data_IF_672761908220
#
_entry.id   IF_672761908220
#
_cell.length_a   1.000
_cell.length_b   1.000
_cell.length_c   1.000
_cell.angle_alpha   90.00
_cell.angle_beta   90.00
_cell.angle_gamma   90.00
#
_symmetry.space_group_name_H-M   'P 1'
#
loop_
_entity.id
_entity.type
_entity.pdbx_description
1 polymer ?
#
# COMPACT_ATOMS: atom_id res chain seq x y z
N UNK A 1 19.04 6.63 -0.35
CA UNK A 1 20.29 6.66 0.82
C UNK A 1 21.74 7.03 0.39
N UNK A 2 22.22 6.40 -1.16
CA UNK A 2 23.58 6.60 -1.58
C UNK A 2 24.23 8.38 -1.71
N UNK A 3 23.21 9.10 -1.00
CA UNK A 3 23.55 10.39 -1.27
C UNK A 3 23.78 11.30 -0.17
N UNK A 4 23.49 10.74 1.18
CA UNK A 4 23.41 11.32 2.62
C UNK A 4 24.48 10.16 3.38
N UNK A 5 25.03 11.30 3.92
CA UNK A 5 26.26 10.87 5.07
C UNK A 5 25.47 10.74 6.32
N UNK A 6 24.66 9.55 6.98
CA UNK A 6 24.09 9.57 8.15
C UNK A 6 25.13 8.85 9.20
N UNK A 7 25.33 9.77 10.23
CA UNK A 7 26.03 9.53 11.08
C UNK A 7 25.70 8.04 11.97
N UNK A 8 24.88 7.44 11.64
CA UNK A 8 24.40 5.82 12.61
C UNK A 8 24.45 4.43 11.31
N UNK A 9 25.21 3.46 12.29
CA UNK A 9 24.61 2.00 11.06
C UNK A 9 23.59 2.04 11.11
N UNK A 10 22.56 1.98 12.42
CA UNK A 10 21.06 1.38 12.09
C UNK A 10 20.55 2.59 11.66
N UNK A 11 19.07 2.22 10.54
CA UNK A 11 18.60 3.36 10.07
C UNK A 11 17.26 2.88 10.62
N UNK A 12 16.34 3.71 11.02
CA UNK A 12 14.72 3.37 11.22
C UNK A 12 13.77 4.21 10.12
N UNK A 13 13.11 3.84 9.17
CA UNK A 13 12.39 4.51 8.54
C UNK A 13 10.49 4.60 9.63
N UNK A 14 10.22 5.83 9.63
CA UNK A 14 8.98 6.46 10.13
C UNK A 14 8.60 7.66 9.13
N UNK A 15 7.12 7.56 8.82
CA UNK A 15 6.17 8.22 7.94
C UNK A 15 5.75 9.14 8.52
N UNK A 16 5.65 10.32 8.43
CA UNK A 16 4.82 11.41 9.29
C UNK A 16 3.31 11.36 9.81
N UNK A 17 2.68 10.12 9.23
CA UNK A 17 1.67 9.63 10.02
C UNK A 17 1.85 8.63 10.77
N UNK A 18 2.71 8.34 11.06
CA UNK A 18 3.45 6.89 12.01
C UNK A 18 3.95 7.22 13.02
N UNK A 19 3.57 6.78 14.12
CA UNK A 19 4.00 6.31 15.57
C UNK A 19 4.93 5.58 15.77
N UNK A 20 6.13 5.97 16.55
CA UNK A 20 6.98 5.43 17.48
C UNK A 20 6.82 5.04 18.69
N UNK A 21 6.89 3.72 19.18
CA UNK A 21 6.38 3.59 20.63
C UNK A 21 7.30 3.00 21.42
N UNK A 22 7.23 3.80 23.00
CA UNK A 22 8.31 3.13 23.69
C UNK A 22 8.58 1.90 23.51
N UNK A 23 7.73 1.13 23.53
CA UNK A 23 7.93 -0.53 23.60
C UNK A 23 8.78 -1.02 22.31
N UNK A 24 8.33 -0.65 21.44
CA UNK A 24 8.98 -0.98 19.80
C UNK A 24 10.59 0.04 19.58
N UNK A 25 10.55 0.88 20.42
CA UNK A 25 12.22 1.62 20.59
C UNK A 25 13.00 0.39 21.32
N UNK A 26 12.24 0.26 22.82
CA UNK A 26 13.20 -0.61 23.44
C UNK A 26 13.30 -1.86 22.79
N UNK A 27 12.50 -2.23 21.79
CA UNK A 27 13.16 -3.76 21.60
C UNK A 27 13.62 -3.70 20.24
N UNK A 28 13.65 -2.35 19.31
CA UNK A 28 14.69 -1.79 18.36
C UNK A 28 16.00 -1.85 18.90
N UNK A 29 16.13 -1.73 20.42
CA UNK A 29 17.44 -1.17 21.24
C UNK A 29 17.76 -2.50 21.16
N UNK A 30 16.92 -3.09 21.79
CA UNK A 30 18.08 -4.92 22.03
C UNK A 30 17.58 -5.88 20.91
N UNK A 31 17.32 -5.26 19.76
CA UNK A 31 17.18 -5.95 18.02
C UNK A 31 18.37 -5.64 17.32
N UNK A 32 19.25 -4.65 18.20
CA UNK A 32 20.51 -3.84 17.57
C UNK A 32 21.57 -4.45 17.78
N UNK A 33 21.34 -5.08 19.13
CA UNK A 33 22.84 -5.68 19.79
C UNK A 33 23.03 -7.43 19.35
N UNK A 34 22.23 -7.47 18.43
CA UNK A 34 22.61 -8.83 17.48
C UNK A 34 23.23 -8.74 16.09
N UNK A 35 24.66 -9.50 16.38
CA UNK A 35 24.77 -9.21 15.35
C UNK A 35 24.53 -10.11 14.07
N UNK A 36 23.46 -11.06 14.45
CA UNK A 36 23.11 -12.27 13.34
C UNK A 36 22.44 -11.45 12.21
N UNK A 37 21.31 -10.52 12.63
CA UNK A 37 20.37 -9.95 11.80
C UNK A 37 20.88 -8.28 11.24
N UNK A 38 20.90 -8.20 9.71
CA UNK A 38 21.20 -7.15 9.32
C UNK A 38 19.52 -5.72 9.54
N UNK A 39 18.20 -6.78 9.23
CA UNK A 39 17.58 -5.68 9.47
C UNK A 39 16.26 -6.61 9.78
N UNK A 40 15.32 -5.77 10.45
CA UNK A 40 13.63 -6.25 11.06
C UNK A 40 12.65 -5.39 10.51
N UNK A 41 12.04 -6.32 9.91
CA UNK A 41 10.55 -5.95 9.79
C UNK A 41 9.29 -5.80 10.80
N UNK A 42 8.36 -5.04 10.77
CA UNK A 42 7.61 -4.07 11.73
C UNK A 42 6.32 -4.57 11.60
N UNK A 43 5.25 -5.14 12.16
CA UNK A 43 3.88 -4.76 11.95
C UNK A 43 3.19 -3.49 11.90
N UNK A 44 2.70 -3.32 10.85
CA UNK A 44 1.78 -1.67 11.18
C UNK A 44 0.56 -2.19 11.37
N UNK A 45 -0.32 -1.05 13.13
CA UNK A 45 -1.22 -1.02 13.08
C UNK A 45 -2.14 0.40 12.62
N UNK A 46 -3.42 -0.17 11.20
CA UNK A 46 -3.90 0.77 10.51
C UNK A 46 -5.06 1.79 11.82
N UNK A 47 -4.37 2.85 11.85
CA UNK A 47 -5.23 3.76 12.94
C UNK A 47 -5.87 4.46 11.59
N UNK A 48 -7.37 3.99 12.02
CA UNK A 48 -8.68 4.50 11.08
C UNK A 48 -9.64 5.23 11.59
N UNK A 49 -9.93 6.71 11.77
CA UNK A 49 -10.80 7.41 12.27
C UNK A 49 -10.87 7.11 13.97
N UNK A 50 -9.49 7.15 14.22
CA UNK A 50 -8.93 7.10 15.85
C UNK A 50 -9.30 5.84 16.07
N UNK A 51 -9.42 4.62 15.70
CA UNK A 51 -9.64 3.46 16.04
C UNK A 51 -8.56 2.48 14.99
N UNK A 52 -8.25 1.80 15.84
CA UNK A 52 -7.25 0.49 15.56
C UNK A 52 -8.15 -0.28 14.54
N UNK A 53 -7.87 -0.64 13.39
CA UNK A 53 -8.72 -1.76 12.54
C UNK A 53 -7.93 -2.79 12.28
N UNK A 54 -8.60 -4.10 13.07
CA UNK A 54 -7.93 -5.07 13.28
C UNK A 54 -8.40 -6.38 12.33
N UNK A 55 -8.87 -6.00 11.61
CA UNK A 55 -9.49 -7.69 10.87
C UNK A 55 -9.08 -7.50 9.00
N UNK A 56 -9.64 -5.86 9.13
CA UNK A 56 -9.96 -5.62 7.51
C UNK A 56 -8.66 -5.08 6.83
N UNK A 57 -7.64 -4.80 7.72
CA UNK A 57 -6.49 -4.33 6.95
C UNK A 57 -5.39 -5.22 6.65
N UNK A 58 -5.44 -6.56 6.93
CA UNK A 58 -4.65 -7.91 6.52
C UNK A 58 -3.56 -7.72 7.65
N UNK A 59 -3.96 -7.36 8.84
CA UNK A 59 -2.84 -7.43 9.60
C UNK A 59 -2.39 -8.99 10.50
N UNK A 60 -1.40 -9.58 10.41
CA UNK A 60 -0.27 -8.35 10.69
C UNK A 60 0.25 -8.24 9.26
N UNK A 61 1.04 -6.94 9.06
CA UNK A 61 1.48 -6.03 7.75
C UNK A 61 2.56 -5.76 8.02
N UNK A 62 3.68 -6.88 7.81
CA UNK A 62 4.99 -6.49 8.26
C UNK A 62 5.60 -5.69 6.76
N UNK A 63 6.48 -4.48 6.88
CA UNK A 63 7.46 -4.14 6.40
C UNK A 63 9.07 -3.53 6.96
N UNK A 64 9.71 -3.35 6.17
CA UNK A 64 11.17 -3.27 6.87
C UNK A 64 11.24 -1.68 7.29
N UNK A 65 11.51 -2.01 8.61
CA UNK A 65 11.59 -0.29 9.49
C UNK A 65 13.08 -0.21 9.97
N UNK A 66 13.54 -0.88 10.48
CA UNK A 66 15.11 -0.98 11.16
C UNK A 66 16.21 -1.90 10.52
N UNK A 67 17.02 -1.42 9.68
CA UNK A 67 18.44 -1.83 8.90
C UNK A 67 19.46 -1.26 9.27
N UNK A 68 20.37 -1.77 8.98
CA UNK A 68 21.68 -1.42 8.60
C UNK A 68 21.89 -0.82 7.22
N UNK A 69 22.29 0.41 7.07
CA UNK A 69 22.23 1.33 6.06
C UNK A 69 23.31 0.19 4.78
N UNK A 70 24.36 -0.29 5.52
CA UNK A 70 25.42 -0.62 4.20
C UNK A 70 25.14 -2.45 3.61
N UNK A 71 24.01 -2.61 4.29
CA UNK A 71 23.28 -4.11 3.56
C UNK A 71 22.35 -4.03 3.32
N UNK A 72 21.00 -2.98 3.59
CA UNK A 72 19.96 -2.84 3.04
C UNK A 72 19.69 -1.34 2.12
N UNK A 73 19.30 -1.51 0.83
CA UNK A 73 18.52 -0.56 0.39
C UNK A 73 17.79 -1.11 -0.50
N UNK A 74 16.87 -0.15 -1.24
CA UNK A 74 15.80 -0.09 -1.76
C UNK A 74 15.76 0.26 -3.50
N UNK A 75 15.44 -0.92 -4.05
CA UNK A 75 15.26 -0.96 -5.59
C UNK A 75 14.17 -0.81 -6.71
N UNK A 76 14.25 0.17 -7.57
CA UNK A 76 12.52 0.47 -8.06
C UNK A 76 12.49 -1.03 -9.02
N UNK A 77 11.41 -1.51 -8.42
CA UNK A 77 10.75 -2.97 -8.89
C UNK A 77 9.64 -2.34 -10.04
N UNK A 78 9.30 -1.48 -10.54
CA UNK A 78 8.88 -0.44 -11.69
C UNK A 78 7.76 0.21 -10.90
N UNK A 79 6.85 -0.09 -9.99
CA UNK A 79 5.85 0.68 -8.91
C UNK A 79 5.84 0.26 -7.37
N UNK A 80 6.50 -0.20 -6.81
CA UNK A 80 6.79 -0.83 -5.58
C UNK A 80 8.39 -0.65 -5.46
N UNK A 81 8.90 0.33 -4.77
CA UNK A 81 10.61 -0.08 -4.05
C UNK A 81 10.24 -1.34 -3.35
N UNK A 82 11.37 -1.81 -3.37
CA UNK A 82 11.78 -3.52 -2.60
C UNK A 82 13.14 -3.17 -1.92
N UNK A 83 13.03 -3.95 -0.89
CA UNK A 83 14.49 -4.02 -0.10
C UNK A 83 15.11 -5.06 -0.71
N UNK A 84 16.42 -5.02 -0.61
CA UNK A 84 17.42 -5.69 -0.92
C UNK A 84 18.10 -5.85 -0.12
N UNK A 85 18.31 -7.03 0.44
CA UNK A 85 18.87 -7.53 1.52
C UNK A 85 20.29 -8.00 1.39
N UNK A 86 21.71 -7.81 2.25
CA UNK A 86 23.12 -8.52 1.97
C UNK A 86 23.15 -9.06 3.45
N UNK A 87 22.28 -10.33 3.83
CA UNK A 87 22.29 -10.84 4.97
C UNK A 87 21.09 -11.17 5.28
N UNK A 88 20.95 -12.21 6.52
CA UNK A 88 19.42 -12.43 7.22
C UNK A 88 18.64 -11.35 7.92
N UNK A 89 17.63 -11.79 7.80
CA UNK A 89 16.54 -10.55 8.77
C UNK A 89 15.64 -11.22 9.45
N UNK A 90 15.07 -10.60 10.55
CA UNK A 90 13.95 -10.95 11.30
C UNK A 90 12.50 -10.00 11.09
N UNK A 91 11.65 -10.73 12.58
CA UNK A 91 10.18 -9.66 12.64
C UNK A 91 10.57 -9.37 13.92
N UNK A 92 10.60 -7.93 14.12
CA UNK A 92 10.42 -7.28 15.86
C UNK A 92 8.81 -7.77 16.01
N UNK A 93 8.54 -8.07 17.56
CA UNK A 93 7.04 -8.65 18.14
C UNK A 93 6.16 -7.35 18.04
N UNK A 94 6.83 -5.72 18.56
CA UNK A 94 5.73 -4.79 19.12
C UNK A 94 5.86 -4.37 17.62
N UNK A 95 4.25 -2.91 17.71
CA UNK A 95 3.89 -2.77 16.27
C UNK A 95 4.12 -0.88 16.50
N UNK A 96 3.50 -0.56 15.45
CA UNK A 96 3.55 0.88 15.42
C UNK A 96 2.44 1.29 14.44
N UNK A 97 1.72 2.32 15.47
CA UNK A 97 0.36 3.14 14.49
C UNK A 97 0.52 3.76 13.48
N UNK A 98 -0.10 3.43 12.49
CA UNK A 98 -0.32 4.23 11.34
C UNK A 98 -1.55 4.91 11.46
N UNK A 99 -1.63 6.32 10.99
CA UNK A 99 -2.83 7.05 11.26
C UNK A 99 -3.20 7.80 9.94
N UNK A 100 -3.66 6.57 9.18
CA UNK A 100 -3.75 6.60 7.51
C UNK A 100 -4.72 7.73 7.52
N UNK A 101 -5.60 8.63 7.76
CA UNK A 101 -6.64 9.31 7.60
C UNK A 101 -6.01 10.83 8.81
N UNK A 102 -5.24 10.69 9.55
CA UNK A 102 -4.68 11.88 10.31
C UNK A 102 -4.80 13.40 9.49
N UNK A 103 -4.53 13.37 8.31
CA UNK A 103 -4.67 14.36 7.41
C UNK A 103 -6.42 14.91 6.52
N UNK A 104 -7.53 14.18 7.51
CA UNK A 104 -8.24 14.19 7.06
C UNK A 104 -9.14 13.47 6.01
N UNK A 105 -10.63 13.03 5.92
CA UNK A 105 -10.81 12.40 4.92
C UNK A 105 -10.96 12.58 3.42
N UNK A 106 -10.90 14.60 3.52
CA UNK A 106 -10.58 14.67 2.10
C UNK A 106 -8.75 14.07 1.37
N UNK A 107 -8.30 14.49 2.06
CA UNK A 107 -6.81 14.40 1.93
C UNK A 107 -6.58 12.90 1.49
N UNK A 108 -7.07 11.81 2.34
CA UNK A 108 -6.93 10.41 1.84
C UNK A 108 -7.94 9.86 0.98
N UNK A 109 -9.01 10.74 0.03
CA UNK A 109 -9.93 10.35 -0.86
C UNK A 109 -9.32 10.96 -2.36
N UNK A 110 -8.72 12.00 -2.24
CA UNK A 110 -7.49 12.71 -3.04
C UNK A 110 -6.40 11.47 -3.61
N UNK A 111 -5.96 11.03 -2.57
CA UNK A 111 -4.22 10.59 -2.47
C UNK A 111 -5.49 8.94 -3.43
N UNK A 112 -6.19 8.55 -2.76
CA UNK A 112 -7.01 7.32 -3.47
C UNK A 112 -7.55 7.58 -4.79
N UNK A 113 -8.05 8.76 -4.86
CA UNK A 113 -8.37 8.92 -6.75
C UNK A 113 -7.16 8.93 -7.30
N UNK A 114 -5.77 9.57 -6.66
CA UNK A 114 -4.64 9.73 -8.10
C UNK A 114 -4.49 8.13 -7.76
N UNK A 115 -4.00 7.01 -7.07
CA UNK A 115 -3.68 5.97 -6.87
C UNK A 115 -4.86 5.20 -7.23
N UNK A 116 -6.05 5.61 -7.75
CA UNK A 116 -6.96 4.81 -8.51
C UNK A 116 -6.41 4.97 -9.87
N UNK A 117 -5.85 5.58 -10.66
CA UNK A 117 -5.61 6.09 -11.98
C UNK A 117 -4.43 5.13 -12.23
N UNK A 118 -3.21 5.62 -11.43
CA UNK A 118 -1.89 4.84 -11.68
C UNK A 118 -2.26 3.05 -11.63
N UNK A 119 -3.28 2.62 -10.75
CA UNK A 119 -3.64 1.16 -10.58
C UNK A 119 -4.23 0.66 -11.41
N UNK A 120 -5.33 1.50 -12.25
CA UNK A 120 -5.76 1.35 -13.45
C UNK A 120 -5.23 1.18 -14.48
N UNK A 121 -3.92 2.12 -15.02
CA UNK A 121 -2.69 1.82 -16.11
C UNK A 121 -2.34 0.48 -15.41
N UNK A 122 -1.86 0.04 -14.48
CA UNK A 122 -1.29 -1.17 -14.08
C UNK A 122 -2.07 -2.33 -14.17
N UNK A 123 -3.79 -2.00 -13.74
CA UNK A 123 -4.51 -3.40 -14.38
C UNK A 123 -4.56 -3.39 -16.11
N UNK A 124 -4.22 -2.43 -16.82
CA UNK A 124 -4.61 -2.73 -18.22
C UNK A 124 -3.38 -3.56 -18.75
N UNK A 125 -2.44 -3.22 -18.35
CA UNK A 125 -0.89 -3.83 -18.48
C UNK A 125 -0.81 -5.24 -18.37
N UNK A 126 -1.60 -5.58 -17.04
CA UNK A 126 -1.29 -7.40 -16.67
C UNK A 126 -2.96 -7.19 -17.16
N UNK A 127 -3.62 -7.11 -18.11
CA UNK A 127 -4.87 -7.38 -18.46
C UNK A 127 -4.16 -7.83 -19.60
N UNK A 128 -3.37 -6.75 -20.48
CA UNK A 128 -2.98 -6.99 -22.06
C UNK A 128 -1.76 -8.45 -22.08
N UNK A 129 -0.92 -8.14 -20.50
CA UNK A 129 0.34 -9.52 -20.76
C UNK A 129 -0.39 -10.70 -20.04
N UNK A 130 -1.55 -10.61 -18.65
CA UNK A 130 -1.92 -12.12 -18.19
C UNK A 130 -2.87 -12.75 -18.46
N UNK A 131 -2.70 -14.14 -18.61
CA UNK A 131 -3.90 -15.06 -19.05
C UNK A 131 -4.09 -15.69 -17.33
N UNK A 132 -5.59 -15.78 -16.91
CA UNK A 132 -6.05 -16.47 -15.87
C UNK A 132 -4.74 -17.85 -16.12
N UNK A 133 -4.01 -17.87 -14.69
CA UNK A 133 -3.40 -19.28 -14.58
C UNK A 133 -4.23 -20.16 -14.02
N UNK A 134 -5.47 -20.73 -14.35
CA UNK A 134 -5.80 -21.97 -13.34
C UNK A 134 -5.19 -22.93 -12.31
N UNK A 135 -4.24 -23.46 -13.07
CA UNK A 135 -3.50 -24.24 -12.19
C UNK A 135 -3.08 -23.73 -10.62
N UNK A 136 -2.42 -22.31 -11.54
CA UNK A 136 -1.96 -21.36 -9.74
C UNK A 136 -2.91 -21.56 -8.79
N UNK A 137 -3.97 -20.82 -9.21
CA UNK A 137 -5.59 -21.09 -8.44
C UNK A 137 -5.83 -22.10 -7.15
N UNK A 138 -5.95 -23.34 -8.17
CA UNK A 138 -6.30 -24.72 -7.72
C UNK A 138 -5.23 -25.48 -6.96
N UNK A 139 -4.10 -25.18 -7.28
CA UNK A 139 -2.87 -26.23 -7.17
C UNK A 139 -1.76 -25.30 -6.69
N UNK A 140 -1.59 -24.34 -7.27
CA UNK A 140 -0.22 -23.15 -6.11
C UNK A 140 0.10 -23.56 -5.10
N UNK A 141 1.61 -23.99 -5.24
CA UNK A 141 2.40 -24.46 -3.72
C UNK A 141 2.66 -23.30 -2.77
N UNK A 142 2.69 -21.84 -3.65
CA UNK A 142 2.91 -20.63 -2.78
C UNK A 142 1.69 -20.13 -2.64
N UNK A 143 1.30 -19.36 -1.30
CA UNK A 143 0.48 -18.20 -0.76
C UNK A 143 0.61 -17.14 -2.06
N UNK A 144 1.63 -16.63 -2.69
CA UNK A 144 2.18 -15.61 -3.69
C UNK A 144 1.60 -15.98 -5.15
N UNK A 145 1.59 -17.06 -5.17
CA UNK A 145 1.16 -17.44 -6.64
C UNK A 145 -0.62 -17.98 -6.56
N UNK A 146 -1.36 -18.04 -5.62
CA UNK A 146 -3.06 -18.21 -5.51
C UNK A 146 -3.10 -16.85 -5.28
N UNK A 147 -2.74 -15.70 -4.65
CA UNK A 147 -2.77 -14.66 -4.50
C UNK A 147 -2.81 -13.94 -5.66
N UNK A 148 -1.83 -14.48 -6.75
CA UNK A 148 -1.54 -13.55 -7.67
C UNK A 148 -2.72 -14.39 -9.04
N UNK A 149 -3.31 -15.30 -9.00
CA UNK A 149 -4.44 -16.02 -9.93
C UNK A 149 -5.49 -15.70 -9.25
N UNK A 150 -5.66 -15.43 -7.74
CA UNK A 150 -6.89 -14.90 -7.37
C UNK A 150 -6.97 -13.43 -7.84
N UNK A 151 -6.38 -12.17 -7.61
CA UNK A 151 -6.02 -11.14 -8.13
C UNK A 151 -6.67 -10.75 -9.96
N UNK A 152 -6.25 -11.94 -10.92
CA UNK A 152 -6.69 -11.74 -11.91
C UNK A 152 -7.79 -12.56 -12.59
N UNK A 153 -8.11 -13.64 -11.44
CA UNK A 153 -9.89 -13.86 -11.61
C UNK A 153 -10.19 -12.69 -11.12
N UNK A 154 -10.65 -12.07 -9.98
CA UNK A 154 -10.58 -11.08 -8.83
C UNK A 154 -10.92 -9.80 -10.02
N UNK A 155 -10.13 -9.35 -10.94
CA UNK A 155 -9.83 -8.53 -11.98
C UNK A 155 -11.12 -8.80 -12.88
N UNK A 156 -11.70 -10.40 -13.47
CA UNK A 156 -12.78 -9.94 -14.33
C UNK A 156 -14.04 -10.74 -13.60
N UNK A 157 -13.97 -10.58 -12.96
CA UNK A 157 -15.61 -10.51 -11.86
C UNK A 157 -16.13 -9.69 -12.38
N UNK A 158 -17.92 -9.81 -12.39
CA UNK A 158 -18.57 -8.40 -11.97
C UNK A 158 -18.69 -8.23 -10.64
N UNK A 159 -19.27 -6.99 -10.38
CA UNK A 159 -19.90 -6.50 -8.80
C UNK A 159 -18.15 -7.26 -8.22
N UNK A 160 -17.17 -6.56 -8.60
CA UNK A 160 -15.84 -7.18 -7.56
C UNK A 160 -16.04 -6.10 -6.54
N UNK A 161 -16.63 -4.23 -6.53
CA UNK A 161 -16.77 -3.88 -5.53
C UNK A 161 -17.43 -4.05 -4.26
N UNK A 162 -18.69 -5.32 -4.61
CA UNK A 162 -19.48 -5.26 -4.09
C UNK A 162 -18.95 -6.63 -3.10
N UNK A 163 -18.53 -7.32 -3.95
CA UNK A 163 -17.39 -8.44 -3.54
C UNK A 163 -16.85 -8.09 -2.42
N UNK A 164 -15.59 -7.60 -2.45
CA UNK A 164 -14.80 -7.11 -2.11
C UNK A 164 -15.36 -6.41 -0.84
N UNK A 165 -16.34 -5.76 -0.48
CA UNK A 165 -17.03 -5.26 0.73
C UNK A 165 -17.54 -6.37 1.10
N UNK A 166 -18.45 -7.36 0.75
CA UNK A 166 -18.56 -8.31 1.82
C UNK A 166 -17.81 -9.35 2.31
N UNK A 167 -16.65 -9.73 1.53
CA UNK A 167 -15.62 -9.87 2.38
C UNK A 167 -14.59 -9.46 3.60
N UNK A 168 -14.45 -8.60 2.89
CA UNK A 168 -13.99 -7.55 4.06
C UNK A 168 -14.47 -7.31 5.34
N UNK A 169 -15.66 -7.12 5.41
CA UNK A 169 -16.89 -6.34 6.12
C UNK A 169 -17.23 -7.88 6.89
N UNK A 170 -17.62 -9.00 6.40
CA UNK A 170 -18.35 -10.09 6.91
C UNK A 170 -17.50 -11.18 7.41
N UNK A 171 -16.76 -11.81 5.77
CA UNK A 171 -15.82 -12.68 6.32
C UNK A 171 -14.09 -12.22 7.19
N UNK A 172 -13.77 -11.06 6.71
CA UNK A 172 -13.08 -10.78 7.60
C UNK A 172 -12.85 -10.56 8.85
N UNK A 173 -14.23 -10.22 9.25
CA UNK A 173 -14.84 -9.53 10.03
C UNK A 173 -14.86 -7.64 10.77
N UNK A 174 -14.40 -7.54 9.82
CA UNK A 174 -14.73 -5.91 9.80
C UNK A 174 -15.76 -5.32 10.44
N UNK A 175 -16.90 -6.31 10.40
CA UNK A 175 -18.12 -5.60 11.52
C UNK A 175 -17.71 -5.21 12.80
N UNK A 176 -16.86 -6.13 13.36
CA UNK A 176 -16.35 -5.82 15.10
C UNK A 176 -15.39 -5.13 15.06
N UNK A 177 -14.93 -4.08 14.11
CA UNK A 177 -14.44 -2.83 14.12
C UNK A 177 -15.01 -1.89 14.27
N UNK A 178 -16.65 -1.90 14.55
CA UNK A 178 -17.92 -0.66 14.68
C UNK A 178 -18.34 0.15 13.23
N UNK A 179 -18.35 1.58 13.65
CA UNK A 179 -18.37 2.51 12.31
C UNK A 179 -17.02 2.59 12.22
N UNK A 180 -15.95 2.58 12.09
CA UNK A 180 -14.52 2.56 11.66
C UNK A 180 -13.98 1.29 10.86
N UNK A 181 -14.58 0.16 11.38
CA UNK A 181 -14.77 -0.96 9.98
C UNK A 181 -15.32 -0.83 8.89
N UNK A 182 -16.56 -0.62 9.00
CA UNK A 182 -17.66 0.16 8.09
C UNK A 182 -17.31 0.98 7.13
N UNK A 183 -16.83 1.94 7.63
CA UNK A 183 -16.39 2.94 6.77
C UNK A 183 -15.15 2.74 5.94
N UNK A 184 -13.96 2.05 6.45
CA UNK A 184 -13.11 1.36 5.68
C UNK A 184 -13.26 0.21 5.03
N UNK A 185 -14.36 -0.73 5.15
CA UNK A 185 -14.57 -1.48 3.93
C UNK A 185 -15.43 -1.11 3.21
N UNK A 186 -16.15 0.49 3.24
CA UNK A 186 -16.80 1.22 2.14
C UNK A 186 -16.07 1.45 1.38
N UNK A 187 -15.10 2.21 1.73
CA UNK A 187 -13.87 3.20 0.85
C UNK A 187 -13.19 2.03 0.13
N UNK A 188 -12.44 1.01 0.91
CA UNK A 188 -12.11 -0.11 -0.02
C UNK A 188 -12.77 -0.65 -0.70
N UNK A 189 -14.13 -0.19 -1.05
CA UNK A 189 -14.86 -0.97 -2.22
C UNK A 189 -15.08 0.16 -3.26
N UNK A 190 -15.43 1.57 -2.70
CA UNK A 190 -15.39 2.88 -3.39
C UNK A 190 -14.02 3.00 -4.16
N UNK A 191 -12.70 2.72 -3.61
CA UNK A 191 -11.48 2.83 -4.38
C UNK A 191 -11.39 1.76 -5.30
N UNK A 192 -11.66 0.21 -5.89
CA UNK A 192 -12.04 -0.65 -5.86
C UNK A 192 -12.60 -0.02 -7.27
N UNK A 193 -14.05 0.23 -6.96
CA UNK A 193 -14.92 0.66 -7.82
C UNK A 193 -14.39 1.88 -9.29
N UNK A 194 -13.79 2.90 -8.10
CA UNK A 194 -13.02 3.75 -9.04
C UNK A 194 -11.84 3.01 -10.10
N UNK A 195 -11.19 2.26 -9.66
CA UNK A 195 -10.18 1.71 -10.22
C UNK A 195 -10.42 0.98 -11.69
N UNK A 196 -11.83 0.31 -11.23
CA UNK A 196 -12.69 -0.20 -12.81
C UNK A 196 -13.60 0.75 -13.29
N UNK A 197 -13.85 1.98 -13.31
CA UNK A 197 -14.52 2.77 -13.83
C UNK A 197 -13.20 3.77 -15.11
N UNK A 198 -11.76 3.37 -14.37
CA UNK A 198 -10.58 4.32 -14.90
C UNK A 198 -10.19 3.28 -16.03
N UNK A 199 -10.15 2.21 -15.83
CA UNK A 199 -9.83 0.81 -16.69
C UNK A 199 -10.78 0.79 -17.73
N UNK A 200 -12.33 1.25 -17.62
CA UNK A 200 -12.88 1.50 -18.73
C UNK A 200 -12.82 2.45 -19.42
N UNK A 201 -12.49 3.57 -18.70
CA UNK A 201 -12.48 5.08 -19.67
C UNK A 201 -11.11 4.96 -20.53
N UNK A 202 -10.12 4.30 -19.81
CA UNK A 202 -8.84 4.39 -20.59
C UNK A 202 -8.70 3.53 -21.54
N UNK A 203 -9.86 2.12 -21.93
CA UNK A 203 -10.27 1.47 -22.51
C UNK A 203 -11.32 2.42 -23.99
N UNK A 204 -11.61 3.23 -23.30
CA UNK A 204 -13.20 3.14 -24.50
C UNK A 204 -12.88 4.81 -24.63
N UNK A 205 -12.40 5.96 -23.96
CA UNK A 205 -12.27 6.83 -24.43
C UNK A 205 -11.06 7.49 -24.91
N UNK A 206 -10.84 8.82 -25.55
CA UNK A 206 -9.59 9.11 -26.21
C UNK A 206 -8.60 9.56 -24.76
N UNK A 207 -7.49 9.13 -25.29
CA UNK A 207 -6.69 10.60 -23.71
C UNK A 207 -7.50 12.04 -24.09
N UNK A 208 -7.41 12.22 -22.21
CA UNK A 208 -7.93 13.52 -22.44
C UNK A 208 -7.02 14.43 -22.54
N UNK A 209 -6.48 15.54 -23.41
CA UNK A 209 -5.69 16.28 -23.57
C UNK A 209 -6.05 16.86 -22.08
N UNK A 210 -5.22 17.24 -21.10
CA UNK A 210 -5.32 18.04 -20.23
C UNK A 210 -5.48 19.74 -20.89
N UNK A 211 -6.67 20.08 -20.62
CA UNK A 211 -6.47 21.45 -21.26
C UNK A 211 -5.63 22.46 -20.13
N UNK A 212 -4.84 22.35 -20.76
CA UNK A 212 -3.77 23.65 -20.16
C UNK A 212 -4.43 24.70 -19.54
N UNK A 213 -4.74 25.06 -18.36
CA UNK A 213 -5.72 26.31 -17.85
C UNK A 213 -4.89 27.50 -18.39
N UNK A 214 -5.89 28.33 -18.96
CA UNK A 214 -5.79 29.39 -19.95
C UNK A 214 -5.16 30.69 -19.10
N UNK A 215 -4.05 29.80 -17.93
CA UNK A 215 -3.54 30.84 -17.60
C UNK A 215 -2.23 31.57 -17.79
N UNK A 216 -1.31 30.79 -18.97
CA UNK A 216 -0.32 31.38 -19.37
C UNK A 216 0.10 32.17 -21.16
N UNK A 217 -1.43 33.02 -21.01
CA UNK A 217 -1.73 33.87 -22.60
C UNK A 217 -1.26 35.08 -22.00
N UNK A 218 0.24 35.86 -21.75
CA UNK A 218 0.48 37.26 -21.81
C UNK A 218 -0.65 38.16 -21.50
N UNK A 219 0.63 38.82 -20.57
CA UNK A 219 0.98 40.03 -20.46
C UNK A 219 1.59 40.17 -22.01
N UNK A 220 0.65 41.29 -22.66
CA UNK A 220 1.11 41.58 -24.08
C UNK A 220 0.24 42.77 -24.53
N UNK A 221 -0.51 43.69 -23.11
CA UNK A 221 -0.90 44.99 -23.83
C UNK A 221 -0.66 45.96 -22.61
N UNK A 222 0.44 46.72 -22.97
CA UNK A 222 0.55 48.09 -22.41
C UNK A 222 1.01 48.57 -23.73
N UNK A 223 0.50 49.31 -24.81
CA UNK A 223 0.85 50.60 -25.40
C UNK A 223 0.80 51.97 -24.11
#
# INVERSE_FOLDING_TARGET
LQEISIKYEWVYILEADERMTPELFNECLEAMKSPEYIGYYVAERVIFLGQWIRRSTQYPRYQMRLFRKDKVWFDDYGHTEREVCNGPTSFLKETYPHYTNSKGISRWLDKHNRYSTDEAAETLRQLSEGSINWKDLFFGKSEIERRRALKDLSLRLPFRPLIRFFYMYFLLGGILDGRAGFSWCVLQAFYEYLILIKVWEMKNMPPQKLISTPEEKGEAINN
#
